data_IF_899724565164
#
_entry.id   IF_899724565164
#
_cell.length_a   1.000
_cell.length_b   1.000
_cell.length_c   1.000
_cell.angle_alpha   90.00
_cell.angle_beta   90.00
_cell.angle_gamma   90.00
#
_symmetry.space_group_name_H-M   'P 1'
#
loop_
_entity.id
_entity.type
_entity.pdbx_description
1 polymer ?
#
# COMPACT_ATOMS: atom_id res chain seq x y z
N UNK A 1 -41.74 -41.47 15.65
CA UNK A 1 -41.93 -40.06 14.61
C UNK A 1 -41.20 -39.18 15.13
N UNK A 2 -41.70 -38.02 16.34
CA UNK A 2 -41.25 -36.98 17.06
C UNK A 2 -39.99 -36.70 16.75
N UNK A 3 -39.22 -38.08 17.57
CA UNK A 3 -37.48 -37.69 17.92
C UNK A 3 -37.03 -37.52 16.64
N UNK A 4 -37.40 -38.68 15.68
CA UNK A 4 -36.97 -38.48 14.38
C UNK A 4 -36.96 -37.17 13.38
N UNK A 5 -37.91 -36.39 13.29
CA UNK A 5 -38.44 -35.13 12.71
C UNK A 5 -37.75 -34.14 13.63
N UNK A 6 -37.23 -34.23 14.66
CA UNK A 6 -36.53 -33.22 15.85
C UNK A 6 -35.17 -32.94 15.38
N UNK A 7 -34.31 -34.49 15.33
CA UNK A 7 -33.13 -34.72 14.79
C UNK A 7 -33.06 -34.22 13.20
N UNK A 8 -33.91 -34.57 12.31
CA UNK A 8 -33.42 -33.75 10.61
C UNK A 8 -33.60 -32.36 11.06
N UNK A 9 -34.53 -31.82 11.97
CA UNK A 9 -34.54 -30.36 12.10
C UNK A 9 -33.21 -29.81 12.65
N UNK A 10 -32.31 -30.41 13.78
CA UNK A 10 -31.60 -30.17 14.43
C UNK A 10 -30.21 -29.79 13.48
N UNK A 11 -30.27 -31.28 13.15
CA UNK A 11 -28.95 -31.51 11.83
C UNK A 11 -29.40 -30.48 10.85
N UNK A 12 -30.44 -30.41 10.08
CA UNK A 12 -30.06 -29.14 9.15
C UNK A 12 -30.09 -27.67 9.59
N UNK A 13 -30.17 -27.09 10.80
CA UNK A 13 -30.07 -25.98 11.11
C UNK A 13 -28.83 -25.73 11.96
N UNK A 14 -28.28 -26.96 12.35
CA UNK A 14 -26.54 -26.70 12.81
C UNK A 14 -25.53 -26.68 11.55
N UNK A 15 -26.15 -27.80 10.38
CA UNK A 15 -25.16 -27.03 9.46
C UNK A 15 -25.50 -26.14 8.82
N UNK A 16 -26.40 -25.33 8.72
CA UNK A 16 -26.69 -24.21 8.20
C UNK A 16 -25.57 -23.45 9.03
N UNK A 17 -26.18 -23.26 10.31
CA UNK A 17 -25.38 -21.84 11.45
C UNK A 17 -23.42 -22.56 11.09
N UNK A 18 -23.07 -23.46 10.59
CA UNK A 18 -21.92 -23.87 11.00
C UNK A 18 -21.34 -23.50 9.16
N UNK A 19 -22.40 -23.47 8.47
CA UNK A 19 -21.56 -22.88 6.49
C UNK A 19 -21.61 -21.38 6.99
N UNK A 20 -22.79 -20.91 7.55
CA UNK A 20 -22.88 -18.99 7.85
C UNK A 20 -21.67 -18.29 8.44
N UNK A 21 -21.27 -19.18 9.62
CA UNK A 21 -19.98 -19.19 10.81
C UNK A 21 -18.84 -19.17 9.65
N UNK A 22 -18.63 -20.13 8.53
CA UNK A 22 -17.38 -20.37 7.92
C UNK A 22 -17.57 -18.99 7.33
N UNK A 23 -18.88 -18.74 6.36
CA UNK A 23 -18.83 -17.33 5.57
C UNK A 23 -17.79 -16.35 6.38
N UNK A 24 -18.61 -16.08 7.54
CA UNK A 24 -18.42 -15.06 8.18
C UNK A 24 -16.92 -14.52 8.56
N UNK A 25 -16.51 -15.64 8.82
CA UNK A 25 -14.77 -15.69 9.46
C UNK A 25 -14.23 -15.81 8.50
N UNK A 26 -14.34 -16.33 6.90
CA UNK A 26 -13.61 -16.01 6.08
C UNK A 26 -13.95 -14.36 5.63
N UNK A 27 -14.77 -14.02 5.70
CA UNK A 27 -15.43 -12.41 5.07
C UNK A 27 -14.45 -11.42 5.81
N UNK A 28 -14.65 -12.27 7.62
CA UNK A 28 -13.29 -10.73 8.46
C UNK A 28 -12.34 -10.77 8.15
N UNK A 29 -11.79 -12.13 8.03
CA UNK A 29 -10.44 -12.16 7.61
C UNK A 29 -10.27 -11.29 6.71
N UNK A 30 -10.42 -11.38 5.74
CA UNK A 30 -10.72 -10.20 3.80
C UNK A 30 -10.71 -9.36 4.46
N UNK A 31 -11.68 -8.73 5.05
CA UNK A 31 -11.94 -7.24 5.62
C UNK A 31 -10.98 -6.58 6.99
N UNK A 32 -10.52 -7.57 7.88
CA UNK A 32 -9.20 -7.24 8.37
C UNK A 32 -8.00 -7.02 7.70
N UNK A 33 -7.61 -7.55 6.81
CA UNK A 33 -6.35 -7.52 5.75
C UNK A 33 -6.40 -6.04 5.05
N UNK A 34 -7.76 -5.89 4.44
CA UNK A 34 -8.16 -4.71 3.49
C UNK A 34 -8.09 -3.67 4.42
N UNK A 35 -8.40 -3.65 5.73
CA UNK A 35 -8.46 -2.64 6.31
C UNK A 35 -6.90 -2.26 7.41
N UNK A 36 -6.16 -3.11 7.40
CA UNK A 36 -4.50 -3.32 6.91
C UNK A 36 -3.88 -2.64 6.13
N UNK A 37 -3.99 -3.06 4.79
CA UNK A 37 -3.66 -2.30 3.51
C UNK A 37 -4.17 -1.14 3.36
N UNK A 38 -4.87 -0.51 3.64
CA UNK A 38 -5.25 0.89 3.53
C UNK A 38 -4.57 1.39 4.55
N UNK A 39 -4.64 1.38 5.90
CA UNK A 39 -4.52 1.89 6.62
C UNK A 39 -2.58 2.29 6.55
N UNK A 40 -1.79 1.18 6.36
CA UNK A 40 -0.46 1.55 5.76
C UNK A 40 0.48 2.23 4.21
N UNK A 41 -1.25 1.81 3.35
CA UNK A 41 -0.96 2.96 2.20
C UNK A 41 -1.33 4.63 2.78
N UNK A 42 -1.74 4.64 3.50
CA UNK A 42 -2.04 5.68 4.14
C UNK A 42 -1.28 5.96 5.04
N UNK A 43 -0.49 5.59 5.64
CA UNK A 43 0.46 5.71 6.37
C UNK A 43 1.65 6.12 5.60
N UNK A 44 2.20 5.62 4.52
CA UNK A 44 2.95 6.34 3.57
C UNK A 44 2.57 7.04 2.84
N UNK A 45 1.35 7.39 2.32
CA UNK A 45 0.95 8.75 1.90
C UNK A 45 1.54 9.95 2.38
N UNK A 46 1.23 9.68 4.14
CA UNK A 46 1.17 10.65 4.79
C UNK A 46 2.88 11.29 5.05
N UNK A 47 3.42 9.84 5.01
CA UNK A 47 4.91 10.25 5.09
C UNK A 47 5.54 11.31 3.55
N UNK A 48 4.22 10.85 2.49
CA UNK A 48 4.93 11.57 1.08
C UNK A 48 4.34 12.99 1.08
N UNK A 49 3.77 12.40 2.13
CA UNK A 49 2.60 14.09 1.75
C UNK A 49 3.61 15.50 2.69
N UNK A 50 4.48 14.83 3.90
CA UNK A 50 5.14 15.40 4.99
C UNK A 50 6.45 16.33 3.69
N UNK A 51 7.17 15.65 3.40
CA UNK A 51 8.08 15.99 2.37
C UNK A 51 8.12 17.34 1.83
N UNK A 52 9.25 18.02 1.73
CA UNK A 52 9.15 19.78 1.76
C UNK A 52 8.80 19.71 -0.20
N UNK A 53 7.35 20.58 -0.40
CA UNK A 53 7.20 20.78 -1.68
C UNK A 53 6.58 21.92 -1.94
N UNK A 54 7.48 23.19 -2.03
CA UNK A 54 6.82 24.35 -1.68
C UNK A 54 7.86 25.41 -2.41
N UNK A 55 8.21 27.00 -2.14
CA UNK A 55 8.46 27.61 -2.39
C UNK A 55 9.21 28.14 -1.03
N UNK A 56 10.64 28.25 -0.94
CA UNK A 56 11.45 29.10 -0.09
C UNK A 56 11.00 30.34 0.20
N UNK A 57 10.57 30.63 1.69
CA UNK A 57 9.60 32.08 2.06
C UNK A 57 10.69 33.11 2.84
N UNK A 58 12.14 32.62 2.82
CA UNK A 58 13.42 33.38 3.47
C UNK A 58 14.08 33.85 2.57
N UNK A 59 14.11 33.23 1.51
CA UNK A 59 15.10 33.76 0.16
C UNK A 59 14.54 34.44 -1.31
N UNK A 60 14.83 34.20 -2.21
CA UNK A 60 13.92 34.87 -3.77
C UNK A 60 12.50 34.49 -4.03
N UNK A 61 11.83 33.52 -3.60
CA UNK A 61 11.10 32.85 -3.65
C UNK A 61 11.69 31.43 -4.37
N UNK A 62 12.35 30.73 -4.74
CA UNK A 62 12.51 29.25 -5.74
C UNK A 62 12.19 28.48 -5.08
N UNK A 63 11.41 27.79 -5.78
CA UNK A 63 10.77 25.83 -5.47
C UNK A 63 11.95 25.28 -4.89
N UNK A 64 11.56 24.61 -3.82
CA UNK A 64 12.14 24.04 -2.38
C UNK A 64 11.06 22.81 -2.79
N UNK A 65 11.86 21.53 -2.86
CA UNK A 65 11.52 19.93 -3.27
C UNK A 65 12.53 19.01 -2.30
N UNK A 66 12.33 18.76 -1.07
CA UNK A 66 12.60 17.33 -0.80
C UNK A 66 13.35 16.23 -1.88
N UNK A 67 14.86 16.27 -2.16
CA UNK A 67 14.70 15.35 -3.12
C UNK A 67 16.07 14.50 -2.30
N UNK A 68 16.24 14.36 -0.92
CA UNK A 68 17.29 13.33 -0.31
C UNK A 68 16.34 12.43 0.65
N UNK A 69 15.42 12.79 1.35
CA UNK A 69 15.01 11.83 2.31
C UNK A 69 14.56 10.40 1.88
N UNK A 70 14.89 9.39 2.14
CA UNK A 70 15.09 7.87 2.32
C UNK A 70 13.91 7.40 2.92
N UNK A 71 12.71 6.99 2.17
CA UNK A 71 11.29 6.87 2.40
C UNK A 71 11.32 5.35 2.56
N UNK A 72 12.28 4.42 2.62
CA UNK A 72 12.43 3.26 2.00
C UNK A 72 12.68 2.88 3.39
N UNK A 73 13.39 3.33 4.58
CA UNK A 73 13.89 2.84 6.28
C UNK A 73 13.15 3.55 6.83
N UNK A 74 13.12 2.92 8.17
CA UNK A 74 12.29 3.50 9.42
C UNK A 74 13.34 3.03 10.31
N UNK A 75 14.05 4.43 11.28
CA UNK A 75 13.76 5.74 10.94
C UNK A 75 13.97 6.33 9.37
N UNK A 76 13.24 7.57 8.92
CA UNK A 76 14.05 8.11 7.55
C UNK A 76 15.13 8.53 7.89
N UNK A 77 15.79 8.42 6.97
CA UNK A 77 17.18 8.76 6.54
C UNK A 77 17.59 10.28 5.77
N UNK A 78 18.64 10.83 5.52
CA UNK A 78 18.74 12.04 4.34
C UNK A 78 19.65 10.96 3.33
N UNK A 79 19.35 9.43 3.02
CA UNK A 79 20.81 8.86 1.56
C UNK A 79 19.05 8.56 0.52
N UNK A 80 17.77 9.10 0.82
CA UNK A 80 17.04 8.66 -0.69
C UNK A 80 16.83 9.72 -1.64
N UNK A 81 15.89 9.51 -2.07
CA UNK A 81 15.53 10.40 -3.31
C UNK A 81 14.39 11.08 -2.99
N UNK A 82 13.81 11.48 -1.84
CA UNK A 82 12.68 12.07 -1.80
C UNK A 82 11.41 11.87 -2.45
N UNK A 83 11.44 13.26 -3.11
CA UNK A 83 10.40 12.99 -4.32
C UNK A 83 10.66 13.47 -5.31
N UNK A 84 11.70 13.08 -5.82
CA UNK A 84 12.33 12.45 -6.81
C UNK A 84 11.56 11.72 -8.20
N UNK A 85 11.33 11.84 -9.27
CA UNK A 85 10.36 10.96 -9.75
C UNK A 85 10.90 9.95 -9.86
N UNK A 86 9.85 8.33 -9.54
CA UNK A 86 10.22 7.30 -9.68
C UNK A 86 10.05 6.51 -10.70
N UNK A 87 11.67 5.46 -11.02
CA UNK A 87 11.37 4.98 -12.68
C UNK A 87 10.39 4.28 -12.85
N UNK A 88 9.66 3.76 -14.16
CA UNK A 88 8.88 3.35 -14.76
C UNK A 88 8.26 1.81 -13.75
N UNK A 89 7.18 1.36 -13.60
CA UNK A 89 6.65 -0.01 -13.07
C UNK A 89 7.15 0.05 -11.35
N UNK A 90 7.55 1.11 -10.97
CA UNK A 90 7.82 1.32 -9.12
C UNK A 90 6.54 0.81 -8.44
N UNK A 91 5.36 0.65 -9.27
CA UNK A 91 3.98 0.51 -8.50
C UNK A 91 3.83 -1.59 -8.68
N UNK A 92 4.58 -2.06 -9.77
CA UNK A 92 4.29 -2.73 -10.26
C UNK A 92 5.18 -4.28 -9.63
N UNK A 93 6.85 -3.87 -9.57
CA UNK A 93 7.94 -4.68 -8.88
C UNK A 93 8.52 -3.94 -8.23
N UNK A 94 9.23 -4.66 -7.00
CA UNK A 94 9.94 -4.14 -6.18
C UNK A 94 11.09 -3.11 -6.76
N UNK A 95 11.06 -1.91 -6.49
CA UNK A 95 12.08 -0.89 -7.44
C UNK A 95 12.65 -0.65 -5.63
N UNK A 96 14.06 -0.89 -5.59
CA UNK A 96 14.91 -0.29 -4.63
C UNK A 96 14.78 1.50 -4.38
N UNK A 97 14.41 1.79 -3.39
CA UNK A 97 13.78 2.98 -2.48
C UNK A 97 12.80 3.57 -3.05
N UNK A 98 12.20 2.48 -3.84
CA UNK A 98 10.14 2.90 -3.79
C UNK A 98 9.50 1.80 -4.06
N UNK A 99 10.19 0.62 -2.69
CA UNK A 99 10.12 -0.29 -2.07
C UNK A 99 9.80 -0.44 -0.51
N UNK A 100 9.20 -0.71 1.10
CA UNK A 100 9.24 -1.63 2.00
C UNK A 100 8.38 -2.63 2.04
N UNK A 101 9.11 -3.25 3.13
CA UNK A 101 8.20 -4.37 3.59
C UNK A 101 7.65 -4.43 5.07
N UNK A 102 6.79 -4.70 5.71
CA UNK A 102 5.80 -5.06 6.51
C UNK A 102 5.99 -5.97 7.39
N UNK A 103 5.71 -6.33 7.89
CA UNK A 103 5.26 -7.49 9.13
C UNK A 103 3.96 -7.53 9.04
N UNK A 104 3.40 -8.52 10.13
CA UNK A 104 1.92 -8.96 10.36
C UNK A 104 1.77 -7.27 11.26
N UNK A 105 2.15 -7.32 12.24
CA UNK A 105 2.07 -6.09 12.98
C UNK A 105 2.25 -4.45 12.16
N UNK A 106 2.57 -4.47 10.85
CA UNK A 106 3.09 -3.23 10.20
C UNK A 106 4.47 -2.66 10.68
N UNK A 107 5.09 -3.31 11.30
CA UNK A 107 6.45 -3.58 11.78
C UNK A 107 7.65 -3.08 10.17
N UNK A 108 8.58 -2.12 10.32
CA UNK A 108 9.98 -2.41 9.05
C UNK A 108 10.39 -3.63 9.32
N UNK A 109 10.82 -4.75 8.07
CA UNK A 109 11.35 -5.70 8.12
C UNK A 109 12.34 -5.78 7.02
N UNK A 110 12.54 -4.78 6.26
CA UNK A 110 13.55 -4.26 5.20
C UNK A 110 12.86 -3.45 3.85
N UNK A 111 13.96 -3.46 3.23
CA UNK A 111 13.43 -2.91 1.58
C UNK A 111 14.41 -3.51 0.96
N UNK A 112 14.64 -3.35 -0.81
CA UNK A 112 14.73 -3.30 -1.69
C UNK A 112 14.22 -4.62 -2.71
N UNK A 113 14.82 -5.29 -3.53
CA UNK A 113 14.37 -6.17 -4.48
C UNK A 113 13.72 -7.51 -4.20
N UNK A 114 14.33 -8.00 -3.17
CA UNK A 114 13.89 -9.12 -2.69
C UNK A 114 12.80 -8.89 -1.19
N UNK A 115 11.47 -9.76 -1.11
CA UNK A 115 10.87 -9.86 -0.10
C UNK A 115 11.77 -10.66 0.74
N UNK A 116 11.83 -10.40 2.10
CA UNK A 116 12.10 -10.97 3.20
C UNK A 116 11.02 -11.85 3.46
N UNK A 117 11.61 -12.97 4.18
CA UNK A 117 10.57 -14.13 4.72
C UNK A 117 9.50 -13.38 6.25
N UNK A 118 9.95 -12.73 6.32
CA UNK A 118 9.08 -12.12 7.55
C UNK A 118 7.80 -10.85 7.34
N UNK A 119 8.26 -10.70 5.56
CA UNK A 119 7.37 -9.80 5.48
C UNK A 119 5.67 -10.39 5.00
N UNK A 120 4.79 -9.51 5.65
CA UNK A 120 3.27 -9.88 5.59
C UNK A 120 2.74 -8.50 4.67
N UNK A 121 3.52 -7.68 4.41
CA UNK A 121 2.99 -6.38 3.48
C UNK A 121 4.06 -6.08 2.60
N UNK A 122 3.58 -5.54 1.06
CA UNK A 122 4.96 -4.85 0.35
C UNK A 122 3.81 -3.47 0.37
N UNK A 123 4.61 -2.30 0.77
CA UNK A 123 4.15 -1.36 0.38
C UNK A 123 5.11 -0.71 -1.16
N UNK A 124 4.60 -0.23 -2.06
CA UNK A 124 5.32 0.45 -2.96
C UNK A 124 4.82 1.87 -3.30
N UNK A 125 5.54 2.83 -3.90
CA UNK A 125 5.15 4.40 -4.30
C UNK A 125 6.09 4.93 -5.19
N UNK A 126 4.99 5.24 -6.17
CA UNK A 126 5.76 6.18 -7.23
C UNK A 126 5.25 7.71 -7.18
N UNK A 127 6.06 8.46 -7.62
CA UNK A 127 6.22 10.25 -7.80
C UNK A 127 6.25 10.20 -9.35
N UNK A 128 5.28 10.81 -9.82
CA UNK A 128 5.16 10.92 -11.23
C UNK A 128 5.17 12.70 -11.61
N UNK A 129 5.88 13.14 -12.16
CA UNK A 129 5.49 14.60 -12.58
C UNK A 129 4.09 14.53 -13.45
N UNK A 130 2.96 15.87 -13.29
CA UNK A 130 2.26 15.59 -14.01
C UNK A 130 2.51 16.35 -15.34
N UNK A 131 1.98 15.29 -16.71
CA UNK A 131 2.66 15.51 -18.00
C UNK A 131 2.52 16.92 -18.16
N UNK A 132 0.93 17.70 -17.65
CA UNK A 132 0.84 19.36 -17.90
C UNK A 132 1.07 20.37 -17.25
N UNK A 133 1.84 20.22 -15.92
CA UNK A 133 2.71 20.90 -15.26
C UNK A 133 3.74 20.25 -14.49
N UNK A 134 4.97 19.61 -15.13
CA UNK A 134 5.89 18.92 -14.10
C UNK A 134 6.31 19.10 -13.12
N UNK A 135 6.74 20.64 -13.80
CA UNK A 135 7.55 21.52 -12.40
C UNK A 135 6.48 21.85 -11.30
N UNK A 136 5.12 21.77 -10.94
CA UNK A 136 4.83 22.43 -9.93
C UNK A 136 3.71 21.51 -9.12
N UNK A 137 3.63 20.29 -10.28
CA UNK A 137 2.79 19.23 -9.52
C UNK A 137 3.03 18.30 -10.14
N UNK A 138 2.48 17.40 -8.78
CA UNK A 138 3.76 15.80 -8.78
C UNK A 138 2.14 14.89 -8.54
N UNK A 139 2.35 13.90 -9.08
CA UNK A 139 0.59 12.56 -8.80
C UNK A 139 2.03 11.45 -7.52
N UNK A 140 1.45 11.76 -6.66
CA UNK A 140 1.61 10.46 -5.43
C UNK A 140 1.13 9.23 -5.58
N UNK A 141 1.38 8.22 -5.66
CA UNK A 141 0.41 6.87 -5.78
C UNK A 141 1.53 6.22 -4.73
N UNK A 142 0.37 5.35 -3.97
CA UNK A 142 1.08 4.20 -2.83
C UNK A 142 0.30 3.04 -3.23
N UNK A 143 0.69 2.18 -3.01
CA UNK A 143 0.21 0.73 -3.48
C UNK A 143 0.62 -0.44 -2.11
N UNK A 144 -0.15 -0.69 -2.02
CA UNK A 144 -0.08 -2.17 -1.05
C UNK A 144 -0.72 -3.46 -1.03
N UNK A 145 0.26 -4.80 -0.85
CA UNK A 145 -0.44 -5.82 -1.00
C UNK A 145 -0.15 -6.56 -0.17
N UNK A 146 -0.50 -7.72 -0.18
CA UNK A 146 0.37 -8.76 0.61
C UNK A 146 1.07 -9.69 -0.08
N UNK A 147 2.46 -10.15 0.28
CA UNK A 147 3.02 -11.33 0.06
C UNK A 147 2.57 -12.14 -0.72
N UNK A 148 1.76 -12.96 -0.19
CA UNK A 148 0.96 -14.16 -0.36
C UNK A 148 0.38 -13.53 -1.61
N UNK A 149 -0.39 -12.43 -1.93
CA UNK A 149 -1.33 -12.09 -3.46
C UNK A 149 0.11 -11.67 -3.90
N UNK A 150 1.06 -11.00 -3.91
CA UNK A 150 2.53 -11.08 -4.90
C UNK A 150 2.59 -12.17 -5.39
N UNK A 151 3.08 -13.18 -4.70
CA UNK A 151 3.83 -14.42 -5.13
C UNK A 151 2.55 -15.34 -5.99
N UNK A 152 1.14 -15.21 -6.04
CA UNK A 152 -0.03 -15.42 -7.03
C UNK A 152 0.16 -14.28 -8.22
N UNK A 153 0.29 -13.19 -8.26
CA UNK A 153 0.68 -12.43 -9.05
C UNK A 153 0.89 -13.58 -10.51
N UNK A 154 0.40 -13.44 -11.39
CA UNK A 154 0.74 -13.60 -13.01
C UNK A 154 1.90 -13.04 -13.20
N UNK A 155 2.97 -13.37 -13.72
CA UNK A 155 4.20 -12.69 -14.32
C UNK A 155 3.95 -12.14 -15.68
N UNK A 156 3.83 -10.96 -16.15
CA UNK A 156 3.76 -10.37 -17.40
C UNK A 156 2.27 -9.20 -17.78
N UNK A 157 1.82 -9.15 -16.64
CA UNK A 157 0.66 -8.23 -16.69
C UNK A 157 0.69 -6.73 -16.00
N UNK A 158 1.24 -5.76 -17.19
CA UNK A 158 1.22 -4.57 -16.98
C UNK A 158 0.06 -3.48 -17.30
N UNK A 159 -0.80 -3.05 -16.40
CA UNK A 159 0.15 -2.91 -15.10
C UNK A 159 -0.67 -4.31 -13.92
N UNK A 160 -0.34 -4.37 -13.43
CA UNK A 160 -0.58 -5.34 -11.84
C UNK A 160 -1.89 -5.14 -11.75
N UNK A 161 -2.46 -6.42 -12.55
CA UNK A 161 -3.81 -6.71 -11.92
C UNK A 161 -4.29 -6.76 -10.02
N UNK A 162 -5.39 -6.18 -9.96
CA UNK A 162 -5.56 -5.68 -9.09
C UNK A 162 -6.00 -6.70 -8.37
N UNK A 163 -5.66 -7.30 -6.74
CA UNK A 163 -6.14 -8.27 -6.24
C UNK A 163 -7.70 -8.03 -4.87
N UNK A 164 -8.05 -8.70 -4.33
CA UNK A 164 -8.61 -8.72 -3.15
C UNK A 164 -7.75 -8.24 -2.05
N UNK A 165 -7.83 -7.60 -0.72
CA UNK A 165 -7.18 -7.49 0.15
C UNK A 165 -6.16 -6.03 -0.02
N UNK A 166 -5.71 -5.73 -1.79
CA UNK A 166 -4.71 -4.49 -2.08
C UNK A 166 -5.54 -3.45 -2.05
N UNK A 167 -4.51 -2.52 -1.42
CA UNK A 167 -5.02 -1.09 -1.41
C UNK A 167 -4.33 -0.11 -2.55
N UNK A 168 -4.65 1.02 -2.60
CA UNK A 168 -4.06 1.90 -3.71
C UNK A 168 -4.53 3.55 -3.46
N UNK A 169 -3.68 4.15 -2.75
CA UNK A 169 -4.14 5.49 -2.54
C UNK A 169 -2.90 6.52 -3.82
N UNK A 170 -4.06 7.25 -4.38
CA UNK A 170 -3.52 7.96 -5.42
C UNK A 170 -3.80 9.43 -4.93
N UNK A 171 -2.57 11.04 -5.00
CA UNK A 171 -3.00 12.06 -4.47
C UNK A 171 -1.77 12.60 -5.39
N UNK A 172 -2.59 14.05 -5.45
CA UNK A 172 -2.01 15.18 -6.36
C UNK A 172 -1.55 16.28 -5.29
N UNK A 173 0.21 16.63 -5.37
CA UNK A 173 0.30 17.29 -4.39
C UNK A 173 0.99 18.44 -5.72
N UNK A 174 0.63 19.97 -5.18
CA UNK A 174 0.83 21.40 -6.05
C UNK A 174 1.43 22.15 -5.23
N UNK A 175 2.26 22.51 -5.83
CA UNK A 175 3.21 23.95 -5.08
C UNK A 175 2.41 24.87 -5.52
N UNK A 176 2.08 26.22 -5.34
CA UNK A 176 1.72 27.31 -5.12
C UNK A 176 2.52 28.45 -4.99
N UNK A 177 2.88 29.45 -6.00
CA UNK A 177 3.21 30.26 -5.20
C UNK A 177 2.08 31.10 -4.38
N UNK A 178 2.81 32.07 -3.39
CA UNK A 178 1.57 32.55 -2.71
C UNK A 178 1.48 33.75 -3.79
#
# INVERSE_FOLDING_TARGET
MEVLVSMGLLTAVSLGVAQLFAISSRANHTAKGQTSTTSMAEQKMEQLRGLTWGYDTAGQGLPVTDTSTNLAVDPQLATGAGLNPSPAGALDQNVAGYVDFLDANGAYVGTGTTVPATAVYIRRWSIQPLPTNPNNTQILQVFVTTAVNEATRPAGDDPARRMPGDAKLITVKTRKAQ
#
